data_IF_275822700443
#
_entry.id   IF_275822700443
#
_cell.length_a   1.000
_cell.length_b   1.000
_cell.length_c   1.000
_cell.angle_alpha   90.00
_cell.angle_beta   90.00
_cell.angle_gamma   90.00
#
_symmetry.space_group_name_H-M   'P 1'
#
loop_
_entity.id
_entity.type
_entity.pdbx_description
1 polymer ?
#
# COMPACT_ATOMS: atom_id res chain seq x y z
N UNK A 1 -17.48 56.19 -12.69
CA UNK A 1 -16.71 54.64 -13.06
C UNK A 1 -15.69 54.25 -12.37
N UNK A 2 -15.31 53.69 -11.33
CA UNK A 2 -14.43 53.02 -10.82
C UNK A 2 -13.76 51.50 -10.66
N UNK A 3 -12.82 51.10 -12.01
CA UNK A 3 -12.89 50.01 -12.04
C UNK A 3 -12.46 49.00 -11.09
N UNK A 4 -12.88 48.33 -10.50
CA UNK A 4 -12.58 47.02 -9.15
C UNK A 4 -11.73 46.74 -9.42
N UNK A 5 -10.21 46.89 -8.98
CA UNK A 5 -9.28 45.98 -8.76
C UNK A 5 -8.83 45.66 -7.44
N UNK A 6 -9.68 44.62 -7.31
CA UNK A 6 -9.43 43.95 -5.67
C UNK A 6 -9.12 42.25 -6.25
N UNK A 7 -7.77 41.82 -5.89
CA UNK A 7 -7.19 41.65 -5.09
C UNK A 7 -7.26 39.75 -4.55
N UNK A 8 -6.68 39.01 -4.89
CA UNK A 8 -6.44 38.06 -3.83
C UNK A 8 -7.41 36.53 -3.81
N UNK A 9 -7.06 35.23 -3.99
CA UNK A 9 -6.53 34.68 -3.20
C UNK A 9 -4.96 33.44 -3.90
N UNK A 10 -4.15 33.58 -3.66
CA UNK A 10 -3.03 32.88 -3.57
C UNK A 10 -3.58 31.25 -3.40
N UNK A 11 -3.42 30.25 -4.21
CA UNK A 11 -3.86 28.74 -4.39
C UNK A 11 -2.53 28.54 -3.38
N UNK A 12 -1.92 29.35 -2.16
CA UNK A 12 -1.50 28.20 -1.38
C UNK A 12 -2.17 27.32 -0.58
N UNK A 13 -2.04 25.98 -1.62
CA UNK A 13 -2.38 24.27 -1.34
C UNK A 13 -2.03 23.71 0.35
N UNK A 14 -2.33 25.04 1.17
CA UNK A 14 -1.93 24.18 2.67
C UNK A 14 -2.40 23.15 2.38
N UNK A 15 -1.42 22.36 1.97
CA UNK A 15 -1.05 20.47 2.71
C UNK A 15 -2.53 20.16 3.85
N UNK A 16 -3.16 20.19 3.62
CA UNK A 16 -3.96 19.94 5.11
C UNK A 16 -3.44 18.00 5.49
N UNK A 17 -3.90 18.56 6.87
CA UNK A 17 -3.10 17.09 7.31
C UNK A 17 -4.25 16.32 7.05
N UNK A 18 -3.42 15.04 7.40
CA UNK A 18 -4.14 13.72 7.44
C UNK A 18 -5.32 13.97 8.06
N UNK A 19 -5.33 14.53 9.20
CA UNK A 19 -6.59 14.47 9.88
C UNK A 19 -7.69 15.25 9.99
N UNK A 20 -7.33 16.33 9.48
CA UNK A 20 -8.36 17.38 8.50
C UNK A 20 -8.92 16.59 7.39
N UNK A 21 -8.13 15.94 6.52
CA UNK A 21 -8.80 15.10 5.49
C UNK A 21 -9.74 14.00 6.04
N UNK A 22 -9.37 13.48 6.95
CA UNK A 22 -10.07 12.25 7.71
C UNK A 22 -11.54 12.82 8.22
N UNK A 23 -11.16 13.74 8.97
CA UNK A 23 -12.73 14.58 9.76
C UNK A 23 -13.57 14.74 8.57
N UNK A 24 -13.00 15.65 7.29
CA UNK A 24 -13.88 15.74 6.14
C UNK A 24 -14.24 14.92 5.13
N UNK A 25 -14.07 13.73 5.71
CA UNK A 25 -14.26 12.81 4.31
C UNK A 25 -15.56 12.66 4.42
N UNK A 26 -16.48 12.41 3.25
CA UNK A 26 -18.25 12.23 3.01
C UNK A 26 -17.84 10.44 2.84
N UNK A 27 -16.70 10.20 2.70
CA UNK A 27 -16.91 8.60 2.68
C UNK A 27 -16.84 7.96 3.71
N UNK A 28 -18.29 6.54 4.11
CA UNK A 28 -18.07 6.06 5.04
C UNK A 28 -17.25 5.28 5.60
N UNK A 29 -16.79 5.76 6.88
CA UNK A 29 -15.56 5.13 7.60
C UNK A 29 -15.14 4.02 7.58
N UNK A 30 -16.22 2.72 7.15
CA UNK A 30 -16.22 1.49 7.11
C UNK A 30 -15.90 1.11 6.06
N UNK A 31 -16.33 1.93 4.97
CA UNK A 31 -15.71 1.42 3.37
C UNK A 31 -13.79 1.87 3.24
N UNK A 32 -13.98 3.03 3.77
CA UNK A 32 -12.34 4.01 3.12
C UNK A 32 -11.57 2.81 3.43
N UNK A 33 -11.27 1.83 4.93
CA UNK A 33 -9.90 1.35 5.07
C UNK A 33 -9.73 -0.20 3.93
N UNK A 34 -11.12 -0.66 3.51
CA UNK A 34 -11.08 -1.29 2.49
C UNK A 34 -10.49 -1.51 1.27
N UNK A 35 -11.05 0.56 0.92
CA UNK A 35 -10.45 1.11 -0.38
C UNK A 35 -8.75 1.50 -0.13
N UNK A 36 -8.16 2.01 1.26
CA UNK A 36 -6.83 2.26 0.83
C UNK A 36 -6.37 1.44 1.04
N UNK A 37 -6.82 0.23 1.94
CA UNK A 37 -5.76 -1.48 1.49
C UNK A 37 -5.60 -1.84 0.60
N UNK A 38 -6.70 -1.71 -0.73
CA UNK A 38 -6.25 -2.06 -2.05
C UNK A 38 -5.54 -0.99 -2.89
N UNK A 39 -5.84 0.51 -3.08
CA UNK A 39 -5.10 1.38 -3.34
C UNK A 39 -3.75 1.03 -2.77
N UNK A 40 -3.37 1.54 -1.57
CA UNK A 40 -1.90 0.72 -0.96
C UNK A 40 -1.44 -0.52 -1.67
N UNK A 41 -2.04 -2.12 -1.77
CA UNK A 41 -1.23 -2.67 -2.68
C UNK A 41 -1.07 -2.20 -4.03
N UNK A 42 -1.96 -2.06 -4.90
CA UNK A 42 -1.93 -1.50 -6.11
C UNK A 42 -0.50 -0.75 -5.94
N UNK A 43 -0.33 0.40 -5.47
CA UNK A 43 0.93 1.19 -5.22
C UNK A 43 2.12 0.53 -5.02
N UNK A 44 2.18 -0.45 -3.75
CA UNK A 44 3.28 -1.29 -3.88
C UNK A 44 3.46 -1.91 -4.90
N UNK A 45 2.68 -2.37 -5.80
CA UNK A 45 3.11 -3.41 -7.47
C UNK A 45 3.48 -2.28 -8.62
N UNK A 46 3.58 -1.25 -8.06
CA UNK A 46 4.56 0.04 -9.33
C UNK A 46 5.69 0.29 -8.96
N UNK A 47 6.45 0.44 -10.14
CA UNK A 47 7.79 0.48 -9.80
C UNK A 47 8.51 2.02 -9.16
N UNK A 48 7.07 2.43 -9.53
CA UNK A 48 7.41 4.07 -8.70
C UNK A 48 7.42 4.22 -7.33
N UNK A 49 6.88 2.89 -6.59
CA UNK A 49 6.83 2.94 -5.57
C UNK A 49 7.71 2.14 -4.51
N UNK A 50 8.48 1.37 -5.15
CA UNK A 50 9.55 0.37 -4.35
C UNK A 50 10.16 0.67 -3.87
N UNK A 51 10.59 1.92 -3.30
CA UNK A 51 11.70 2.67 -3.25
C UNK A 51 11.23 2.96 -1.88
N UNK A 52 10.05 2.82 -1.34
CA UNK A 52 9.55 3.89 0.21
C UNK A 52 8.86 2.32 0.82
N UNK A 53 9.01 3.02 1.96
CA UNK A 53 7.94 2.14 2.92
C UNK A 53 6.98 1.29 3.21
N UNK A 54 6.71 0.44 3.56
CA UNK A 54 5.41 0.10 3.68
C UNK A 54 3.91 1.45 3.88
N UNK A 55 4.77 1.77 5.34
CA UNK A 55 3.84 2.68 6.10
C UNK A 55 3.90 4.30 5.29
N UNK A 56 5.14 4.61 4.66
CA UNK A 56 4.73 5.43 3.26
C UNK A 56 3.87 5.37 2.42
N UNK A 57 4.02 4.30 2.22
CA UNK A 57 2.90 3.51 0.80
C UNK A 57 1.56 3.64 1.24
N UNK A 58 1.18 3.22 2.32
CA UNK A 58 0.15 3.90 3.07
C UNK A 58 -0.81 4.71 3.51
N UNK A 59 0.36 5.99 3.98
CA UNK A 59 0.09 7.79 3.84
C UNK A 59 -0.26 7.57 2.44
N UNK A 60 0.77 7.10 1.33
CA UNK A 60 0.48 8.05 0.17
C UNK A 60 -1.12 7.86 -0.23
N UNK A 61 -1.45 6.70 0.13
CA UNK A 61 -2.31 5.93 -0.34
C UNK A 61 -3.55 6.41 0.24
N UNK A 62 -3.85 7.00 1.29
CA UNK A 62 -4.58 7.51 2.55
C UNK A 62 -4.44 8.83 1.67
N UNK A 63 -3.69 9.73 1.55
CA UNK A 63 -3.79 11.01 0.70
C UNK A 63 -4.38 10.91 -0.23
N UNK A 64 -4.05 10.31 -1.20
CA UNK A 64 -4.78 10.42 -2.66
C UNK A 64 -6.47 9.79 -2.45
N UNK A 65 -6.37 9.08 -1.79
CA UNK A 65 -8.43 8.98 -1.94
C UNK A 65 -8.75 9.46 -0.51
N UNK A 66 -8.48 10.64 -0.08
CA UNK A 66 -8.68 11.78 1.06
C UNK A 66 -9.10 13.36 0.35
N UNK A 67 -8.24 13.50 -0.55
CA UNK A 67 -7.65 14.32 -1.44
C UNK A 67 -8.40 14.53 -3.09
N UNK A 68 -9.13 13.18 -2.93
CA UNK A 68 -10.01 12.98 -4.17
C UNK A 68 -9.07 12.54 -5.79
N UNK A 69 -7.70 12.50 -5.64
CA UNK A 69 -6.59 13.06 -6.49
C UNK A 69 -7.24 11.59 -7.12
N UNK A 70 -7.65 10.21 -6.74
CA UNK A 70 -8.30 9.12 -7.18
C UNK A 70 -9.46 8.77 -6.94
N UNK A 71 -10.44 8.48 -7.88
CA UNK A 71 -11.67 8.36 -7.32
C UNK A 71 -12.03 6.74 -7.00
N UNK A 72 -12.94 6.90 -5.94
CA UNK A 72 -13.03 5.73 -4.90
C UNK A 72 -13.79 4.62 -5.90
N UNK A 73 -14.22 5.04 -7.47
CA UNK A 73 -14.92 3.77 -8.33
C UNK A 73 -13.86 3.48 -8.64
N UNK A 74 -13.11 3.96 -9.26
CA UNK A 74 -12.26 3.16 -9.81
C UNK A 74 -10.91 1.94 -9.07
N UNK A 75 -10.68 2.47 -7.64
CA UNK A 75 -9.99 1.72 -6.85
C UNK A 75 -11.23 0.75 -6.66
N UNK A 76 -12.42 0.97 -6.59
CA UNK A 76 -13.36 -0.79 -6.45
C UNK A 76 -13.19 -1.51 -7.64
N UNK A 77 -12.74 -1.73 -8.84
CA UNK A 77 -12.48 -2.03 -9.62
C UNK A 77 -11.49 -2.84 -9.79
N UNK A 78 -10.23 -2.78 -9.08
CA UNK A 78 -9.09 -3.07 -8.89
C UNK A 78 -9.31 -4.36 -8.32
N UNK A 79 -8.60 -5.47 -8.69
CA UNK A 79 -8.79 -6.78 -8.06
C UNK A 79 -8.63 -7.08 -6.44
N UNK A 80 -9.60 -7.56 -5.68
CA UNK A 80 -9.51 -7.83 -3.83
C UNK A 80 -8.00 -8.38 -3.90
N UNK A 81 -7.57 -7.49 -3.03
CA UNK A 81 -6.28 -8.00 -2.48
C UNK A 81 -6.20 -9.53 -1.48
N UNK A 82 -6.28 -10.45 -2.47
CA UNK A 82 -6.27 -12.09 -2.20
C UNK A 82 -4.71 -11.96 -1.97
N UNK A 83 -4.36 -11.82 -0.50
CA UNK A 83 -3.25 -12.21 0.18
C UNK A 83 -3.15 -13.96 -0.13
N UNK A 84 -2.08 -14.19 -0.48
CA UNK A 84 -1.85 -15.81 -0.70
C UNK A 84 -1.74 -16.42 0.39
N UNK A 85 -2.84 -16.58 1.26
CA UNK A 85 -2.57 -17.51 2.31
C UNK A 85 -3.00 -19.11 2.08
N UNK A 86 -2.47 -19.41 0.69
CA UNK A 86 -2.76 -20.39 0.11
C UNK A 86 -1.42 -21.48 -0.42
N UNK A 87 -0.16 -20.27 -0.72
CA UNK A 87 1.10 -20.73 -0.85
C UNK A 87 2.06 -20.95 0.48
N UNK A 88 1.59 -22.02 1.14
CA UNK A 88 2.82 -22.57 2.11
C UNK A 88 3.94 -23.06 1.26
N UNK A 89 5.10 -21.96 1.08
CA UNK A 89 6.16 -22.34 0.46
C UNK A 89 6.24 -23.99 1.42
N UNK A 90 6.70 -24.89 0.69
CA UNK A 90 7.34 -25.84 1.46
C UNK A 90 8.38 -25.84 2.21
N UNK A 91 7.78 -26.16 3.48
CA UNK A 91 9.16 -26.30 4.39
C UNK A 91 10.33 -27.14 4.11
N UNK A 92 11.50 -26.68 3.15
CA UNK A 92 12.32 -27.38 2.61
C UNK A 92 12.69 -28.65 4.04
N UNK A 93 12.65 -30.05 3.42
CA UNK A 93 12.95 -31.05 4.70
C UNK A 93 14.42 -31.28 4.60
N UNK A 94 14.61 -30.95 6.38
CA UNK A 94 15.68 -30.69 6.78
C UNK A 94 16.09 -32.20 7.09
N UNK A 95 16.68 -33.31 6.41
CA UNK A 95 16.73 -34.38 6.83
C UNK A 95 16.68 -35.18 5.66
N UNK A 96 18.04 -34.51 4.92
CA UNK A 96 18.85 -35.45 4.08
C UNK A 96 20.52 -35.26 3.79
N UNK A 97 21.18 -34.77 5.58
CA UNK A 97 22.28 -34.96 5.11
C UNK A 97 23.08 -35.20 6.49
N UNK A 98 22.72 -36.30 6.83
CA UNK A 98 23.25 -37.62 7.75
C UNK A 98 23.67 -38.54 6.94
N UNK A 99 23.90 -38.76 5.59
CA UNK A 99 23.91 -40.40 4.97
C UNK A 99 25.49 -40.62 4.81
N UNK A 100 26.46 -39.64 5.24
CA UNK A 100 27.69 -39.93 4.73
C UNK A 100 28.58 -39.91 6.09
N UNK A 101 28.25 -40.55 6.83
CA UNK A 101 29.09 -40.57 8.27
C UNK A 101 29.50 -41.98 8.23
N UNK A 102 29.30 -43.39 7.43
CA UNK A 102 29.84 -44.63 7.92
C UNK A 102 30.11 -45.12 6.73
N UNK A 103 31.18 -45.23 5.54
CA UNK A 103 32.11 -45.82 5.19
C UNK A 103 33.54 -45.91 6.15
N UNK A 104 33.39 -47.01 6.71
CA UNK A 104 34.65 -47.42 7.12
C UNK A 104 35.36 -48.42 6.25
N UNK A 105 36.26 -48.15 6.13
CA UNK A 105 36.90 -49.02 5.17
C UNK A 105 37.62 -50.17 6.04
N UNK A 106 36.75 -51.67 5.73
CA UNK A 106 37.13 -52.72 6.04
C UNK A 106 38.92 -52.82 5.17
N UNK A 107 39.77 -52.88 6.28
CA UNK A 107 41.18 -53.55 5.70
C UNK A 107 40.97 -54.95 6.21
N UNK A 108 40.98 -55.72 5.55
CA UNK A 108 41.50 -57.55 6.19
C UNK A 108 43.37 -57.54 5.85
#
# INVERSE_FOLDING_TARGET
MKTKVERIVEVVSEEKSLQELLLNTKLPKYKIVSVIARWTHELKNREEYKHLDFHEILDQATRDILSEKIAVDDILKLPPVIESFTQKKPRRDERNDRSERNEKPKHK
#
